data_IF_865685008561
#
_entry.id   IF_865685008561
#
_cell.length_a   1.000
_cell.length_b   1.000
_cell.length_c   1.000
_cell.angle_alpha   90.00
_cell.angle_beta   90.00
_cell.angle_gamma   90.00
#
_symmetry.space_group_name_H-M   'P 1'
#
loop_
_entity.id
_entity.type
_entity.pdbx_description
1 polymer ?
#
# COMPACT_ATOMS: atom_id res chain seq x y z
N UNK A 1 23.67 -4.48 23.05
CA UNK A 1 22.28 -4.73 22.13
C UNK A 1 22.81 -5.79 21.66
N UNK A 2 22.48 -7.32 20.52
CA UNK A 2 22.12 -7.33 19.30
C UNK A 2 21.06 -7.69 18.36
N UNK A 3 21.43 -6.82 17.23
CA UNK A 3 20.50 -6.13 16.67
C UNK A 3 19.61 -7.52 15.86
N UNK A 4 18.14 -7.43 15.91
CA UNK A 4 16.96 -8.31 15.45
C UNK A 4 17.27 -8.25 13.93
N UNK A 5 18.13 -9.62 13.16
CA UNK A 5 17.58 -9.35 11.99
C UNK A 5 15.66 -10.01 11.78
N UNK A 6 15.31 -9.14 10.57
CA UNK A 6 13.79 -9.51 10.60
C UNK A 6 13.99 -10.34 8.91
N UNK A 7 13.75 -10.67 8.61
CA UNK A 7 12.87 -11.92 7.43
C UNK A 7 11.80 -11.56 6.15
N UNK A 8 11.71 -11.28 5.42
CA UNK A 8 10.53 -11.46 4.52
C UNK A 8 10.89 -11.84 2.91
N UNK A 9 9.90 -12.57 2.61
CA UNK A 9 9.54 -12.47 1.08
C UNK A 9 9.44 -11.31 0.07
N UNK A 10 9.12 -11.48 -1.24
CA UNK A 10 8.96 -10.18 -2.18
C UNK A 10 8.40 -10.73 -2.89
N UNK A 11 7.57 -10.80 -3.89
CA UNK A 11 6.70 -10.69 -4.70
C UNK A 11 7.25 -10.06 -5.99
N UNK A 12 7.61 -10.22 -7.37
CA UNK A 12 8.12 -9.24 -8.05
C UNK A 12 7.27 -9.26 -9.40
N UNK A 13 6.69 -8.55 -10.43
CA UNK A 13 5.79 -8.42 -11.77
C UNK A 13 7.19 -8.83 -12.50
N UNK A 14 7.10 -9.99 -13.07
CA UNK A 14 8.04 -10.26 -14.16
C UNK A 14 8.50 -9.49 -14.89
N UNK A 15 7.32 -8.82 -15.36
CA UNK A 15 8.11 -7.66 -17.10
C UNK A 15 8.83 -6.77 -16.35
N UNK A 16 8.65 -5.82 -15.34
CA UNK A 16 8.50 -4.77 -14.76
C UNK A 16 9.81 -4.88 -13.66
N UNK A 17 10.24 -5.94 -12.91
CA UNK A 17 10.98 -5.93 -11.76
C UNK A 17 10.10 -5.15 -10.89
N UNK A 18 8.91 -4.52 -10.40
CA UNK A 18 8.58 -4.30 -9.72
C UNK A 18 7.84 -4.74 -8.38
N UNK A 19 8.37 -4.82 -7.36
CA UNK A 19 7.69 -5.47 -6.11
C UNK A 19 6.34 -5.13 -6.10
N UNK A 20 5.36 -6.31 -6.22
CA UNK A 20 4.06 -6.15 -5.94
C UNK A 20 3.33 -6.50 -4.93
N UNK A 21 4.58 -7.14 -4.03
CA UNK A 21 4.14 -7.76 -2.30
C UNK A 21 5.23 -7.93 -1.68
N UNK A 22 5.14 -7.47 -0.05
CA UNK A 22 6.41 -8.46 0.27
C UNK A 22 5.63 -9.29 1.74
N UNK A 23 5.61 -9.78 2.33
CA UNK A 23 5.30 -10.45 3.51
C UNK A 23 6.33 -11.00 4.31
N UNK A 24 6.56 -10.39 5.68
CA UNK A 24 7.09 -10.54 6.69
C UNK A 24 6.63 -11.55 7.55
N UNK A 25 7.96 -12.43 7.41
CA UNK A 25 7.82 -14.20 7.92
C UNK A 25 7.97 -14.36 9.27
N UNK A 26 8.09 -13.18 10.47
CA UNK A 26 8.16 -13.31 11.69
C UNK A 26 6.35 -13.61 12.03
N UNK A 27 5.36 -12.57 11.34
CA UNK A 27 4.00 -12.24 11.69
C UNK A 27 2.99 -12.72 10.48
N UNK A 28 3.29 -12.74 8.90
CA UNK A 28 2.77 -13.46 7.94
C UNK A 28 1.93 -12.03 7.37
N UNK A 29 2.07 -10.90 7.78
CA UNK A 29 1.63 -10.04 7.40
C UNK A 29 2.01 -9.51 5.93
N UNK A 30 1.46 -8.94 5.10
CA UNK A 30 1.79 -8.89 3.61
C UNK A 30 1.09 -7.23 3.84
N UNK A 31 2.26 -6.47 3.11
CA UNK A 31 2.09 -5.27 2.82
C UNK A 31 1.86 -5.38 0.75
N UNK A 32 1.47 -4.74 0.10
CA UNK A 32 1.06 -4.69 -1.23
C UNK A 32 1.48 -3.56 -2.24
N UNK A 33 1.77 -3.21 -3.47
CA UNK A 33 1.59 -2.36 -4.03
C UNK A 33 1.73 -2.04 -5.44
N UNK A 34 0.05 -1.20 -5.98
CA UNK A 34 -0.29 -1.37 -7.44
C UNK A 34 0.67 -0.01 -8.04
N UNK A 35 0.86 -0.56 -9.00
CA UNK A 35 1.49 0.26 -10.17
C UNK A 35 0.78 0.73 -11.43
N UNK A 36 0.65 1.88 -11.99
CA UNK A 36 0.22 2.25 -13.31
C UNK A 36 1.08 1.63 -14.10
N UNK A 37 0.94 1.90 -15.49
CA UNK A 37 1.15 1.64 -17.02
C UNK A 37 3.06 2.26 -17.28
N UNK A 38 3.33 3.21 -16.43
CA UNK A 38 4.52 4.13 -16.10
C UNK A 38 5.24 3.76 -14.89
N UNK A 39 5.12 2.64 -14.08
CA UNK A 39 5.93 1.79 -13.10
C UNK A 39 5.91 2.73 -11.99
N UNK A 40 4.70 3.80 -11.64
CA UNK A 40 4.71 4.64 -10.33
C UNK A 40 3.52 4.26 -9.79
N UNK A 41 3.81 3.93 -8.27
CA UNK A 41 3.05 3.30 -7.83
C UNK A 41 1.58 4.22 -7.26
N UNK A 42 0.19 3.29 -7.64
CA UNK A 42 -0.74 4.23 -7.65
C UNK A 42 -1.99 3.50 -6.23
N UNK A 43 -1.27 2.78 -5.88
CA UNK A 43 -1.94 2.43 -4.42
C UNK A 43 -1.03 1.50 -3.45
N UNK A 44 -0.78 1.77 -2.17
CA UNK A 44 -0.04 1.20 -0.79
C UNK A 44 -1.02 0.42 -0.30
N UNK A 45 -0.98 -0.94 0.22
CA UNK A 45 -1.77 -1.64 1.14
C UNK A 45 -1.05 -2.08 1.70
N UNK A 46 -1.45 -1.68 3.14
CA UNK A 46 -1.11 -2.19 4.39
C UNK A 46 -1.67 -3.38 4.95
N UNK A 47 -1.31 -4.57 5.37
CA UNK A 47 -1.89 -5.55 5.97
C UNK A 47 -3.03 -6.24 5.08
N UNK A 48 -2.70 -6.27 3.93
CA UNK A 48 -3.27 -6.86 2.51
C UNK A 48 -4.28 -8.24 3.16
N UNK A 49 -5.45 -8.33 2.95
CA UNK A 49 -6.63 -9.51 3.48
C UNK A 49 -6.35 -9.99 4.96
N UNK A 50 -5.85 -8.99 5.51
CA UNK A 50 -6.38 -9.14 7.10
C UNK A 50 -7.32 -8.05 7.89
N UNK A 51 -8.63 -8.84 8.14
CA UNK A 51 -9.75 -8.16 8.23
C UNK A 51 -9.43 -7.43 9.67
N UNK A 52 -9.76 -5.88 9.51
CA UNK A 52 -10.07 -4.92 10.33
C UNK A 52 -8.01 -4.01 10.90
N UNK A 53 -7.97 -5.13 10.05
CA UNK A 53 -6.08 -3.79 9.83
C UNK A 53 -5.84 -3.93 8.27
N UNK A 54 -6.40 -4.25 7.53
CA UNK A 54 -6.10 -4.19 5.89
C UNK A 54 -6.39 -2.50 5.62
N UNK A 55 -5.31 -1.26 5.31
CA UNK A 55 -5.38 -0.18 4.86
C UNK A 55 -4.77 0.02 4.25
N UNK A 56 -5.57 1.41 2.80
CA UNK A 56 -4.40 1.69 1.75
C UNK A 56 -4.24 2.87 1.26
N UNK A 57 -3.57 2.99 0.60
CA UNK A 57 -3.28 5.22 0.13
C UNK A 57 -3.34 5.12 -1.57
N UNK A 58 -4.53 5.62 -2.03
CA UNK A 58 -3.86 5.79 -2.90
C UNK A 58 -3.71 6.88 -3.71
N UNK A 59 -2.70 6.65 -4.73
CA UNK A 59 -2.41 8.34 -5.27
C UNK A 59 -2.53 8.11 -6.74
N UNK A 60 -3.28 9.38 -7.63
CA UNK A 60 -3.76 9.87 -8.96
C UNK A 60 -2.91 10.54 -9.22
N UNK A 61 -1.93 10.67 -10.21
CA UNK A 61 -1.24 11.12 -11.49
C UNK A 61 -1.80 11.76 -12.35
N UNK A 62 -2.32 12.90 -12.81
CA UNK A 62 -2.31 13.67 -13.97
C UNK A 62 -0.65 14.01 -14.47
N UNK A 63 -0.70 13.54 -15.64
CA UNK A 63 0.69 13.76 -16.28
C UNK A 63 0.48 15.27 -17.04
N UNK A 64 -0.99 15.37 -17.35
CA UNK A 64 -1.04 16.64 -18.35
C UNK A 64 -0.85 17.67 -17.87
N UNK A 65 -1.82 17.63 -16.04
CA UNK A 65 -1.15 19.20 -15.16
C UNK A 65 0.18 19.25 -14.58
N UNK A 66 0.83 17.82 -14.29
CA UNK A 66 1.66 17.48 -13.79
C UNK A 66 1.31 17.66 -12.40
N UNK A 67 0.51 17.12 -12.02
CA UNK A 67 0.23 17.02 -10.34
C UNK A 67 0.40 15.78 -9.75
N UNK A 68 0.17 16.31 -8.60
CA UNK A 68 0.14 14.34 -7.79
C UNK A 68 -1.15 14.79 -6.71
N UNK A 69 -2.29 14.07 -6.86
CA UNK A 69 -3.60 14.32 -6.10
C UNK A 69 -2.96 13.89 -4.45
N UNK A 70 -3.35 14.90 -3.60
CA UNK A 70 -3.25 14.25 -2.33
C UNK A 70 -3.47 12.76 -1.88
N UNK A 71 -2.86 11.75 -1.18
CA UNK A 71 -2.91 10.30 -0.91
C UNK A 71 -4.49 9.97 -0.60
N UNK A 72 -5.27 9.50 -1.43
CA UNK A 72 -6.44 9.26 -0.29
C UNK A 72 -6.83 8.04 0.89
N UNK A 73 -6.72 8.29 1.71
CA UNK A 73 -6.85 7.42 3.09
C UNK A 73 -8.01 6.42 2.14
N UNK A 74 -8.37 4.82 2.28
CA UNK A 74 -10.04 4.30 2.96
C UNK A 74 -9.83 3.70 4.35
N UNK A 75 -10.57 3.32 5.01
CA UNK A 75 -10.64 2.97 6.18
C UNK A 75 -10.47 4.20 7.59
N UNK A 76 -10.83 5.54 7.29
CA UNK A 76 -11.09 6.39 8.54
C UNK A 76 -12.65 6.14 8.31
N UNK A 77 -13.34 5.25 9.17
CA UNK A 77 -14.96 5.50 9.34
C UNK A 77 -15.09 6.56 9.15
N UNK A 78 -16.74 6.49 8.32
CA UNK A 78 -17.63 7.36 8.43
C UNK A 78 -18.25 8.05 9.72
N UNK A 79 -17.34 8.67 10.50
CA UNK A 79 -18.07 9.30 11.24
C UNK A 79 -17.82 11.02 11.33
N UNK A 80 -18.65 10.72 10.34
CA UNK A 80 -19.88 12.46 10.12
C UNK A 80 -20.70 12.48 10.78
N UNK A 81 -20.85 13.05 12.21
CA UNK A 81 -21.45 13.76 12.83
C UNK A 81 -23.11 13.41 12.59
N UNK A 82 -23.66 12.84 13.68
CA UNK A 82 -24.42 13.08 15.09
C UNK A 82 -24.72 14.73 14.80
N UNK A 83 -25.40 15.81 14.20
CA UNK A 83 -25.46 16.80 14.10
C UNK A 83 -27.36 16.85 13.67
N UNK A 84 -28.39 16.88 14.81
CA UNK A 84 -30.05 17.44 13.99
C UNK A 84 -30.81 16.47 14.80
#
# INVERSE_FOLDING_TARGET
MTPLARTSTAVYDFYTGLPTSSTDVENGITNATEYNALGRPTKAISALGVTGLESWIQTEYDDVARRCDEPRLANLESDSRATG
#
